data_IF_480682523930
#
_entry.id   IF_480682523930
#
_cell.length_a   1.000
_cell.length_b   1.000
_cell.length_c   1.000
_cell.angle_alpha   90.00
_cell.angle_beta   90.00
_cell.angle_gamma   90.00
#
_symmetry.space_group_name_H-M   'P 1'
#
loop_
_entity.id
_entity.type
_entity.pdbx_description
1 polymer ?
#
# COMPACT_ATOMS: atom_id res chain seq x y z
N UNK A 1 24.16 -8.39 -11.51
CA UNK A 1 24.25 -6.72 -11.02
C UNK A 1 23.45 -5.92 -11.71
N UNK A 2 23.75 -5.85 -12.90
CA UNK A 2 22.64 -4.87 -13.98
C UNK A 2 21.50 -4.87 -13.33
N UNK A 3 20.54 -5.93 -13.16
CA UNK A 3 19.23 -5.90 -12.70
C UNK A 3 18.91 -5.33 -11.61
N UNK A 4 19.66 -6.01 -10.45
CA UNK A 4 19.19 -4.86 -9.19
C UNK A 4 19.55 -3.70 -8.89
N UNK A 5 20.64 -2.84 -9.69
CA UNK A 5 20.04 -1.56 -9.82
C UNK A 5 19.64 -0.80 -11.01
N UNK A 6 18.85 -1.33 -11.70
CA UNK A 6 17.83 -1.15 -12.61
C UNK A 6 16.25 -0.91 -11.41
N UNK A 7 16.19 -2.23 -10.35
CA UNK A 7 15.21 -2.28 -9.96
C UNK A 7 15.24 -1.01 -8.62
N UNK A 8 16.55 -0.91 -7.94
CA UNK A 8 16.91 -0.01 -7.27
C UNK A 8 16.36 1.75 -7.62
N UNK A 9 17.05 2.29 -9.00
CA UNK A 9 16.77 3.28 -9.66
C UNK A 9 15.19 4.01 -10.16
N UNK A 10 14.87 2.41 -10.65
CA UNK A 10 13.04 2.78 -10.38
C UNK A 10 12.24 3.21 -9.21
N UNK A 11 12.87 2.37 -8.13
CA UNK A 11 11.69 2.56 -6.94
C UNK A 11 12.47 3.88 -6.22
N UNK A 12 13.13 4.10 -6.45
CA UNK A 12 13.63 5.93 -6.34
C UNK A 12 13.18 6.89 -7.19
N UNK A 13 13.15 6.01 -8.68
CA UNK A 13 12.48 7.54 -9.14
C UNK A 13 10.55 7.31 -8.99
N UNK A 14 10.50 5.99 -8.70
CA UNK A 14 8.41 6.27 -8.02
C UNK A 14 8.68 7.01 -7.30
N UNK A 15 8.95 6.90 -6.33
CA UNK A 15 9.57 7.44 -4.70
C UNK A 15 9.32 8.99 -5.05
N UNK A 16 10.00 9.51 -5.93
CA UNK A 16 10.42 10.82 -5.89
C UNK A 16 9.17 11.19 -6.78
N UNK A 17 8.45 10.83 -7.71
CA UNK A 17 7.46 11.09 -8.92
C UNK A 17 6.06 11.10 -7.80
N UNK A 18 5.62 10.16 -7.07
CA UNK A 18 4.70 10.15 -6.36
C UNK A 18 4.73 11.02 -4.81
N UNK A 19 5.78 11.69 -4.36
CA UNK A 19 6.00 13.02 -3.73
C UNK A 19 5.89 13.94 -4.43
N UNK A 20 6.33 13.95 -5.49
CA UNK A 20 6.30 15.42 -6.61
C UNK A 20 4.95 15.75 -6.55
N UNK A 21 4.03 14.53 -7.25
CA UNK A 21 2.94 14.45 -7.68
C UNK A 21 1.87 14.84 -6.45
N UNK A 22 2.41 14.37 -4.88
CA UNK A 22 1.40 14.44 -4.10
C UNK A 22 1.61 15.88 -3.03
N UNK A 23 2.90 16.38 -3.68
CA UNK A 23 3.24 17.66 -3.19
C UNK A 23 2.30 19.26 -3.55
N UNK A 24 2.06 18.58 -4.87
CA UNK A 24 1.30 19.62 -5.84
C UNK A 24 -0.28 19.56 -5.91
N UNK A 25 -0.85 18.46 -5.20
CA UNK A 25 -2.15 17.91 -4.95
C UNK A 25 -2.37 18.74 -3.23
N UNK A 26 -1.32 18.49 -2.79
CA UNK A 26 -1.37 19.27 -1.15
C UNK A 26 -1.44 20.72 -1.16
N UNK A 27 -0.78 21.43 -1.98
CA UNK A 27 0.01 22.49 -2.30
C UNK A 27 -0.17 23.43 -0.97
N UNK A 28 -0.13 23.15 0.75
CA UNK A 28 0.40 23.93 1.70
C UNK A 28 1.86 23.26 2.09
N UNK A 29 1.98 21.91 2.20
CA UNK A 29 3.15 21.12 2.50
C UNK A 29 4.20 20.35 1.88
N UNK A 30 5.60 20.51 2.31
CA UNK A 30 6.62 19.45 1.79
C UNK A 30 6.64 18.42 2.25
N UNK A 31 7.46 17.59 1.62
CA UNK A 31 7.42 16.14 2.47
C UNK A 31 8.92 15.86 3.07
N UNK A 32 9.11 16.22 4.56
CA UNK A 32 10.43 16.03 5.18
C UNK A 32 10.77 14.75 4.66
N UNK A 33 12.47 14.70 4.49
CA UNK A 33 13.26 13.63 4.27
C UNK A 33 14.10 13.37 5.56
N UNK A 34 13.69 11.72 5.67
CA UNK A 34 14.27 11.49 6.50
C UNK A 34 15.57 10.41 6.02
N UNK A 35 16.54 10.44 5.81
CA UNK A 35 17.09 9.25 5.52
C UNK A 35 17.92 8.57 6.58
N UNK A 36 18.50 7.29 6.50
CA UNK A 36 18.68 6.32 7.46
C UNK A 36 19.66 5.17 7.06
N UNK A 37 20.59 4.79 7.85
CA UNK A 37 21.43 3.65 7.59
C UNK A 37 20.84 2.31 8.50
N UNK A 38 20.68 1.37 8.12
CA UNK A 38 20.47 0.37 8.95
C UNK A 38 21.98 -0.38 9.58
N UNK A 39 21.99 -0.90 10.40
CA UNK A 39 23.22 -1.03 11.62
C UNK A 39 23.52 -2.54 10.54
N UNK A 40 22.95 -3.50 10.12
CA UNK A 40 23.07 -4.85 9.41
C UNK A 40 23.24 -4.95 8.16
N UNK A 41 22.97 -3.66 7.30
CA UNK A 41 23.33 -3.32 5.62
C UNK A 41 22.67 -2.95 5.48
N UNK A 42 22.80 -1.27 4.31
CA UNK A 42 21.48 -0.88 3.87
C UNK A 42 21.07 0.41 4.64
N UNK A 43 19.86 0.48 4.17
CA UNK A 43 18.87 1.83 4.76
C UNK A 43 18.27 2.29 3.48
N UNK A 44 17.44 3.41 3.96
CA UNK A 44 16.57 3.59 3.53
C UNK A 44 16.31 5.79 3.12
N UNK A 45 15.22 5.73 2.92
CA UNK A 45 14.78 7.19 2.68
C UNK A 45 13.26 7.32 3.07
N UNK A 46 12.91 7.68 4.39
CA UNK A 46 11.20 8.51 4.64
C UNK A 46 11.04 9.89 3.91
N UNK A 47 9.80 9.93 3.37
CA UNK A 47 9.45 10.93 3.17
C UNK A 47 7.93 10.86 4.07
N UNK A 48 8.13 12.21 5.06
CA UNK A 48 6.43 12.16 5.42
C UNK A 48 6.08 13.70 5.59
N UNK A 49 5.10 13.38 5.25
CA UNK A 49 4.23 15.04 5.10
C UNK A 49 3.51 14.90 6.20
N UNK A 50 2.58 15.78 7.43
CA UNK A 50 2.25 16.25 8.05
C UNK A 50 1.30 17.41 8.23
N UNK A 51 0.31 17.73 8.15
CA UNK A 51 -0.86 19.11 8.28
C UNK A 51 -0.88 19.82 7.36
N UNK A 52 -0.51 18.84 6.27
CA UNK A 52 -0.90 19.16 4.99
C UNK A 52 -2.39 20.11 4.78
N UNK A 53 -2.46 20.63 3.05
CA UNK A 53 -3.81 21.25 2.51
C UNK A 53 -5.18 20.24 2.72
N UNK A 54 -4.27 19.25 1.79
CA UNK A 54 -4.83 17.96 1.71
C UNK A 54 -4.55 16.56 2.40
N UNK A 55 -3.65 16.31 2.24
CA UNK A 55 -3.18 15.18 3.19
C UNK A 55 -2.97 15.67 5.21
N UNK A 56 -3.99 15.05 5.78
CA UNK A 56 -3.13 15.17 7.38
C UNK A 56 -2.51 14.32 7.69
N UNK A 57 -1.85 13.09 7.38
CA UNK A 57 -0.35 12.35 7.02
C UNK A 57 -0.45 12.11 5.96
N UNK A 58 1.08 11.98 5.21
CA UNK A 58 1.39 10.57 3.90
C UNK A 58 2.89 10.49 4.39
N UNK A 59 2.90 9.11 4.28
CA UNK A 59 4.28 8.78 4.34
C UNK A 59 4.45 7.99 3.04
N UNK A 60 5.73 7.82 2.25
CA UNK A 60 6.24 7.50 1.41
C UNK A 60 7.75 7.11 1.73
N UNK A 61 8.05 5.90 1.83
CA UNK A 61 9.11 5.11 2.06
C UNK A 61 10.09 4.31 1.23
N UNK A 62 10.78 4.52 1.28
CA UNK A 62 11.72 3.40 0.07
C UNK A 62 13.01 3.32 0.98
N UNK A 63 12.92 1.73 0.89
CA UNK A 63 14.16 0.94 1.64
C UNK A 63 15.26 0.10 0.36
N UNK A 64 16.73 -0.25 0.96
CA UNK A 64 16.98 -1.31 0.60
C UNK A 64 18.25 -1.38 1.53
N UNK A 65 17.83 -2.92 1.81
CA UNK A 65 18.25 -3.67 3.51
C UNK A 65 19.35 -4.88 2.86
N UNK A 66 20.05 -5.22 3.31
CA UNK A 66 20.93 -6.61 2.98
C UNK A 66 21.40 -7.12 4.19
N UNK A 67 22.05 -8.12 3.73
CA UNK A 67 22.60 -8.59 5.24
C UNK A 67 22.79 -10.27 4.62
N UNK A 68 24.03 -10.47 5.04
CA UNK A 68 24.88 -12.07 4.96
C UNK A 68 23.77 -13.25 5.05
N UNK A 69 22.88 -13.36 6.39
CA UNK A 69 21.95 -14.21 6.12
C UNK A 69 20.65 -13.53 6.55
N UNK A 70 19.69 -14.75 5.99
CA UNK A 70 18.48 -14.22 5.94
C UNK A 70 17.89 -14.58 7.68
N UNK A 71 17.22 -13.79 8.83
CA UNK A 71 16.51 -13.62 9.79
C UNK A 71 15.80 -14.90 9.98
N UNK A 72 15.43 -15.48 10.92
CA UNK A 72 15.19 -16.70 11.29
C UNK A 72 13.25 -16.81 11.17
N UNK A 73 12.87 -15.57 11.12
CA UNK A 73 11.08 -15.04 10.38
C UNK A 73 11.43 -15.24 9.20
N UNK A 74 11.88 -14.91 8.31
CA UNK A 74 12.04 -14.98 7.31
C UNK A 74 12.64 -16.76 6.41
N UNK A 75 13.25 -17.39 7.36
CA UNK A 75 13.30 -18.87 6.66
C UNK A 75 12.70 -19.63 7.04
N UNK A 76 11.62 -19.55 7.99
CA UNK A 76 10.62 -20.09 8.50
C UNK A 76 9.33 -20.92 7.45
N UNK A 77 9.43 -20.34 6.52
CA UNK A 77 8.61 -20.32 5.14
C UNK A 77 9.32 -20.68 4.21
N UNK A 78 10.60 -20.38 4.41
CA UNK A 78 11.48 -20.74 2.84
C UNK A 78 12.88 -21.55 3.38
N UNK A 79 12.94 -22.23 3.99
CA UNK A 79 14.22 -22.79 5.06
C UNK A 79 15.11 -23.44 3.85
N UNK A 80 14.91 -23.50 2.52
CA UNK A 80 16.15 -23.78 1.22
C UNK A 80 16.39 -22.63 0.84
N UNK A 81 16.35 -21.08 1.50
CA UNK A 81 17.44 -19.85 1.89
C UNK A 81 17.77 -19.50 2.80
N UNK A 82 17.96 -20.62 3.67
CA UNK A 82 18.37 -19.97 5.22
C UNK A 82 20.05 -20.56 4.70
N UNK A 83 20.68 -19.70 5.81
CA UNK A 83 22.27 -19.06 5.67
C UNK A 83 22.71 -18.55 3.93
N UNK A 84 21.63 -18.04 3.16
CA UNK A 84 22.13 -17.08 2.35
C UNK A 84 22.36 -15.77 2.13
N UNK A 85 23.30 -14.70 1.73
CA UNK A 85 23.08 -13.74 1.81
C UNK A 85 21.70 -12.76 0.98
N UNK A 86 21.30 -11.78 1.25
CA UNK A 86 19.84 -11.33 0.19
C UNK A 86 20.04 -9.81 0.55
N UNK A 87 19.44 -9.50 -0.49
CA UNK A 87 19.02 -8.09 -0.40
C UNK A 87 17.32 -8.10 -0.67
N UNK A 88 17.00 -7.11 -0.16
CA UNK A 88 15.24 -6.63 -0.26
C UNK A 88 15.31 -5.04 -0.09
N UNK A 89 14.44 -5.00 -1.09
CA UNK A 89 14.50 -3.33 -1.32
C UNK A 89 12.53 -3.12 -1.81
N UNK A 90 11.70 -2.10 -1.72
CA UNK A 90 11.20 -1.12 -2.07
C UNK A 90 10.39 0.28 -1.62
N UNK A 91 9.79 0.28 -2.05
CA UNK A 91 8.72 1.56 -1.63
C UNK A 91 7.13 1.08 -1.00
N UNK A 92 7.31 1.68 -0.26
CA UNK A 92 5.91 1.13 0.55
C UNK A 92 5.28 2.96 1.14
N UNK A 93 3.76 3.07 0.66
CA UNK A 93 3.12 4.66 1.39
C UNK A 93 2.14 4.16 1.93
N UNK A 94 1.27 5.13 2.60
CA UNK A 94 -0.08 5.19 3.01
C UNK A 94 -0.31 6.73 2.95
N UNK A 95 -1.25 7.01 2.90
CA UNK A 95 -1.63 8.14 2.62
C UNK A 95 -3.05 8.38 3.18
N UNK A 96 -3.50 9.71 4.28
CA UNK A 96 -4.31 10.31 5.41
C UNK A 96 -4.84 11.32 5.11
N UNK A 97 -5.71 11.34 3.72
CA UNK A 97 -6.43 12.48 3.62
C UNK A 97 -7.23 12.87 4.75
N UNK A 98 -7.22 14.29 5.02
CA UNK A 98 -8.00 15.01 6.10
C UNK A 98 -9.59 14.92 5.79
N UNK A 99 -9.79 15.40 4.68
CA UNK A 99 -10.92 15.51 3.78
C UNK A 99 -11.85 14.10 3.96
N UNK A 100 -12.67 13.12 4.33
CA UNK A 100 -13.88 12.00 5.23
C UNK A 100 -13.90 11.48 3.44
N UNK A 101 -14.21 12.62 2.18
CA UNK A 101 -14.42 12.37 1.00
C UNK A 101 -13.33 11.44 0.27
N UNK A 102 -12.26 11.99 0.65
CA UNK A 102 -11.12 11.77 -0.03
C UNK A 102 -10.45 10.10 0.70
N UNK A 103 -10.76 9.04 -0.12
CA UNK A 103 -10.09 7.99 0.65
C UNK A 103 -8.68 8.01 0.96
N UNK A 104 -8.21 6.85 2.16
CA UNK A 104 -7.03 6.55 2.11
C UNK A 104 -6.57 5.44 1.39
N UNK A 105 -5.07 5.36 0.90
CA UNK A 105 -5.05 4.38 0.03
C UNK A 105 -3.28 4.60 0.67
N UNK A 106 -3.21 2.91 -0.01
CA UNK A 106 -1.89 2.21 0.48
C UNK A 106 -1.25 1.74 -0.95
N UNK A 107 0.45 2.02 -1.09
CA UNK A 107 0.84 1.15 -2.34
C UNK A 107 1.94 0.47 -1.69
N UNK A 108 2.91 -0.86 -2.08
CA UNK A 108 3.47 -1.18 -1.73
C UNK A 108 4.02 -2.20 -2.53
N UNK A 109 5.29 -1.76 -3.48
CA UNK A 109 6.10 -2.60 -4.74
C UNK A 109 7.34 -3.28 -3.71
N UNK A 110 7.73 -3.86 -3.87
CA UNK A 110 9.08 -4.80 -3.36
C UNK A 110 9.84 -5.67 -4.47
N UNK A 111 10.89 -5.79 -4.02
CA UNK A 111 11.82 -6.91 -5.26
C UNK A 111 12.47 -7.59 -3.71
N UNK A 112 13.27 -8.48 -3.75
CA UNK A 112 13.56 -9.92 -2.94
C UNK A 112 14.68 -10.63 -3.81
N UNK A 113 15.81 -10.97 -3.60
CA UNK A 113 16.49 -11.67 -3.90
C UNK A 113 17.32 -12.29 -2.69
N UNK A 114 17.55 -13.47 -2.94
CA UNK A 114 18.59 -14.52 -2.25
C UNK A 114 19.48 -14.84 -3.00
N UNK A 115 21.20 -15.20 -2.44
CA UNK A 115 21.97 -15.90 -3.43
C UNK A 115 22.38 -14.87 -4.76
N UNK A 116 22.33 -13.51 -4.50
CA UNK A 116 22.67 -12.85 -5.45
C UNK A 116 24.13 -12.94 -6.42
N UNK A 117 24.97 -13.75 -5.79
CA UNK A 117 26.28 -14.12 -6.36
C UNK A 117 26.42 -15.22 -7.03
N UNK A 118 25.06 -16.16 -6.66
CA UNK A 118 25.20 -17.49 -6.91
C UNK A 118 24.89 -17.51 -8.70
N UNK A 119 25.14 -18.67 -9.02
CA UNK A 119 24.40 -18.96 -10.11
C UNK A 119 23.29 -18.65 -10.57
N UNK A 120 22.71 -19.28 -9.73
CA UNK A 120 21.11 -19.55 -9.85
C UNK A 120 20.67 -18.69 -8.26
N UNK A 121 20.35 -17.39 -8.12
CA UNK A 121 19.33 -16.73 -7.59
C UNK A 121 18.23 -17.05 -7.45
N UNK A 122 17.77 -17.14 -6.60
CA UNK A 122 16.16 -16.82 -5.65
C UNK A 122 15.66 -15.50 -5.72
N UNK A 123 15.02 -15.59 -6.44
CA UNK A 123 14.35 -13.66 -6.54
C UNK A 123 12.89 -13.82 -6.80
N UNK A 124 12.28 -12.75 -6.50
CA UNK A 124 10.91 -12.64 -6.88
C UNK A 124 10.10 -11.15 -6.29
N UNK A 125 9.42 -10.84 -7.12
CA UNK A 125 8.40 -9.15 -6.81
C UNK A 125 7.48 -9.69 -5.83
N UNK A 126 6.85 -8.58 -5.17
CA UNK A 126 5.57 -8.54 -4.33
C UNK A 126 5.05 -7.01 -4.23
N UNK A 127 3.88 -7.06 -4.10
CA UNK A 127 3.21 -5.71 -4.20
C UNK A 127 1.95 -5.52 -4.20
N UNK A 128 1.10 -4.08 -4.55
CA UNK A 128 -0.08 -4.40 -4.78
C UNK A 128 -0.15 -2.65 -4.42
N UNK A 129 -1.27 -2.20 -4.57
CA UNK A 129 -1.99 -0.70 -4.10
C UNK A 129 -3.68 -1.15 -3.70
N UNK A 130 -4.24 -0.51 -2.67
CA UNK A 130 -5.57 -0.80 -2.52
C UNK A 130 -6.20 0.92 -1.71
N UNK A 131 -7.57 0.81 -1.96
CA UNK A 131 -8.45 2.22 -1.81
C UNK A 131 -9.33 1.78 -0.21
N UNK A 132 -9.23 2.73 0.75
CA UNK A 132 -10.14 2.55 2.17
C UNK A 132 -10.93 4.27 1.94
N UNK A 133 -12.17 4.27 1.06
CA UNK A 133 -12.79 4.99 1.45
C UNK A 133 -13.84 5.37 2.75
N UNK A 134 -14.06 6.50 3.28
CA UNK A 134 -15.34 6.37 4.37
C UNK A 134 -16.51 6.87 4.02
N UNK A 135 -16.37 7.79 3.04
CA UNK A 135 -17.56 7.84 2.28
C UNK A 135 -17.99 7.58 0.76
N UNK A 136 -17.81 6.28 0.04
CA UNK A 136 -17.36 5.92 -1.01
C UNK A 136 -18.41 7.04 -2.49
N UNK A 137 -17.40 7.30 -3.48
CA UNK A 137 -18.42 7.23 -4.28
C UNK A 137 -18.23 6.11 -5.75
N UNK A 138 -19.23 5.44 -6.42
CA UNK A 138 -19.28 4.22 -6.85
C UNK A 138 -18.25 4.52 -7.98
N UNK A 139 -18.13 5.51 -8.84
CA UNK A 139 -17.47 6.04 -10.11
C UNK A 139 -15.89 6.13 -9.70
N UNK A 140 -15.99 6.37 -9.01
CA UNK A 140 -13.67 6.22 -8.11
C UNK A 140 -14.01 4.95 -7.99
N UNK A 141 -14.63 4.15 -7.09
CA UNK A 141 -14.12 3.04 -7.09
C UNK A 141 -14.36 2.08 -8.07
N UNK A 142 -15.09 2.27 -9.30
CA UNK A 142 -14.88 1.81 -10.51
C UNK A 142 -14.10 2.35 -11.62
N UNK A 143 -13.42 3.38 -11.09
CA UNK A 143 -12.00 3.90 -12.05
C UNK A 143 -11.07 3.18 -11.44
N UNK A 144 -10.78 3.56 -10.29
CA UNK A 144 -9.67 2.53 -9.31
C UNK A 144 -9.28 1.35 -10.10
N UNK A 145 -10.36 0.43 -9.60
CA UNK A 145 -10.66 -0.57 -10.87
C UNK A 145 -9.94 -1.15 -11.69
N UNK A 146 -10.93 -0.01 -12.72
CA UNK A 146 -10.10 -0.17 -14.53
C UNK A 146 -8.82 0.19 -14.36
N UNK A 147 -7.84 1.16 -13.68
CA UNK A 147 -7.07 1.28 -13.99
C UNK A 147 -5.83 0.27 -13.35
N UNK A 148 -6.74 -0.10 -12.22
CA UNK A 148 -5.61 -1.37 -11.53
C UNK A 148 -6.00 -3.00 -12.61
N UNK A 149 -6.49 -3.23 -13.60
CA UNK A 149 -7.16 -3.97 -14.82
C UNK A 149 -6.29 -3.88 -15.63
N UNK A 150 -6.17 -2.05 -16.30
CA UNK A 150 -5.06 -1.87 -17.23
C UNK A 150 -3.98 -1.73 -17.29
N UNK A 151 -3.56 -1.74 -15.62
CA UNK A 151 -2.09 -2.27 -15.29
C UNK A 151 -1.35 -3.46 -15.54
N UNK A 152 -3.08 -4.51 -15.30
CA UNK A 152 -2.46 -6.35 -15.74
C UNK A 152 -2.70 -6.58 -16.94
N UNK A 153 -3.53 -6.24 -17.82
CA UNK A 153 -4.40 -6.69 -18.77
C UNK A 153 -2.67 -6.86 -20.24
N UNK A 154 -2.03 -6.06 -19.69
CA UNK A 154 -0.53 -6.29 -20.58
C UNK A 154 -0.02 -7.23 -20.56
N UNK A 155 0.18 -8.12 -19.58
CA UNK A 155 0.37 -9.46 -18.70
C UNK A 155 -0.03 -10.72 -18.72
N UNK A 156 -1.41 -10.61 -19.06
CA UNK A 156 -2.20 -11.42 -18.87
C UNK A 156 -3.90 -11.14 -18.07
N UNK A 157 -5.18 -11.61 -18.98
CA UNK A 157 -6.15 -11.27 -18.66
C UNK A 157 -6.62 -11.64 -17.37
N UNK A 158 -6.11 -13.13 -16.49
CA UNK A 158 -6.30 -14.01 -15.61
C UNK A 158 -5.80 -12.96 -14.65
N UNK A 159 -4.74 -12.13 -14.73
CA UNK A 159 -4.27 -11.62 -13.27
C UNK A 159 -4.75 -9.99 -12.46
N UNK A 160 -5.40 -9.53 -13.13
CA UNK A 160 -6.37 -8.75 -12.52
C UNK A 160 -7.13 -9.41 -11.62
N UNK A 161 -8.24 -10.57 -12.23
CA UNK A 161 -9.04 -11.08 -11.25
C UNK A 161 -8.27 -11.70 -10.45
N UNK A 162 -7.14 -12.63 -10.07
CA UNK A 162 -6.38 -13.15 -9.37
C UNK A 162 -5.88 -12.63 -8.51
N UNK A 163 -5.18 -11.33 -8.77
CA UNK A 163 -5.15 -10.16 -7.60
C UNK A 163 -5.51 -9.29 -7.04
N UNK A 164 -6.98 -9.11 -7.81
CA UNK A 164 -7.96 -8.56 -6.50
C UNK A 164 -8.46 -9.13 -5.92
N UNK A 165 -8.84 -10.57 -6.08
CA UNK A 165 -9.19 -11.72 -5.25
C UNK A 165 -8.57 -11.68 -3.94
N UNK A 166 -6.82 -11.77 -4.37
CA UNK A 166 -5.53 -11.92 -3.29
C UNK A 166 -5.73 -10.66 -2.62
N UNK A 167 -6.00 -9.71 -3.14
CA UNK A 167 -6.23 -8.14 -2.19
C UNK A 167 -7.38 -7.56 -1.32
N UNK A 168 -8.68 -8.36 -2.10
CA UNK A 168 -9.84 -8.87 -0.52
C UNK A 168 -8.94 -9.57 0.12
N UNK A 169 -9.12 -11.02 0.40
CA UNK A 169 -8.44 -11.67 1.11
C UNK A 169 -7.35 -11.19 1.89
N UNK A 170 -6.43 -10.34 1.40
CA UNK A 170 -4.90 -10.21 2.54
C UNK A 170 -5.49 -8.84 3.55
N UNK A 171 -6.29 -8.49 2.82
CA UNK A 171 -6.86 -7.20 3.52
C UNK A 171 -7.99 -7.34 4.37
N UNK A 172 -8.91 -8.42 4.67
CA UNK A 172 -10.05 -9.29 5.19
C UNK A 172 -9.40 -9.13 7.17
N UNK A 173 -10.71 -8.00 7.54
CA UNK A 173 -10.30 -8.09 8.91
C UNK A 173 -11.31 -9.28 9.83
N UNK A 174 -10.66 -10.06 9.66
CA UNK A 174 -11.61 -11.24 10.07
C UNK A 174 -12.39 -11.57 11.31
N UNK A 175 -12.31 -10.53 12.58
CA UNK A 175 -12.68 -10.78 13.27
C UNK A 175 -13.68 -9.61 13.79
N UNK A 176 -13.67 -8.94 12.35
CA UNK A 176 -15.11 -7.61 12.58
C UNK A 176 -15.95 -8.17 10.95
N UNK A 177 -15.43 -9.19 10.09
CA UNK A 177 -15.88 -9.58 8.67
C UNK A 177 -16.32 -8.73 8.01
N UNK A 178 -15.51 -8.27 7.82
CA UNK A 178 -15.58 -6.63 6.34
C UNK A 178 -14.32 -6.72 6.13
N UNK A 179 -13.90 -6.35 4.71
CA UNK A 179 -12.30 -5.71 4.18
C UNK A 179 -12.28 -4.66 4.87
N UNK A 180 -10.74 -4.41 4.58
CA UNK A 180 -10.30 -2.63 5.30
C UNK A 180 -10.82 -1.66 4.17
N UNK A 181 -11.16 -1.97 3.17
CA UNK A 181 -11.57 -0.94 1.80
C UNK A 181 -11.64 -1.94 0.81
N UNK A 182 -12.48 -1.16 -0.48
CA UNK A 182 -12.47 -1.89 -2.34
C UNK A 182 -11.68 -2.47 -2.37
N UNK A 183 -10.73 -2.35 -1.89
CA UNK A 183 -9.44 -3.47 -2.63
C UNK A 183 -8.60 -2.69 -3.58
N UNK A 184 -7.82 -3.43 -4.48
CA UNK A 184 -7.04 -3.39 -5.35
C UNK A 184 -6.85 -4.19 -6.40
N UNK A 185 -5.39 -4.38 -6.30
CA UNK A 185 -3.80 -5.45 -6.32
C UNK A 185 -3.33 -5.80 -5.18
N UNK A 186 -3.05 -7.02 -5.07
CA UNK A 186 -2.10 -7.70 -4.02
C UNK A 186 -1.77 -8.81 -4.53
N UNK A 187 0.25 -8.84 -5.41
CA UNK A 187 0.59 -10.02 -5.30
C UNK A 187 1.77 -10.37 -4.77
N UNK A 188 2.24 -11.48 -4.74
CA UNK A 188 3.47 -11.83 -3.99
C UNK A 188 4.43 -13.13 -4.32
N UNK A 189 5.42 -13.48 -4.52
CA UNK A 189 6.18 -14.44 -4.91
C UNK A 189 5.97 -14.35 -6.40
N UNK A 190 5.98 -13.27 -7.21
CA UNK A 190 5.77 -12.74 -8.92
C UNK A 190 7.64 -13.40 -9.36
N UNK A 191 7.57 -14.09 -9.85
CA UNK A 191 8.85 -14.68 -10.72
C UNK A 191 8.00 -15.65 -11.66
N UNK A 192 7.35 -15.98 -12.45
CA UNK A 192 6.29 -16.87 -13.42
C UNK A 192 6.39 -16.20 -14.66
N UNK A 193 7.25 -14.91 -14.74
CA UNK A 193 7.05 -14.81 -16.05
C UNK A 193 8.66 -14.09 -16.96
N UNK A 194 9.61 -14.53 -15.80
CA UNK A 194 10.94 -14.56 -15.73
C UNK A 194 11.16 -13.48 -15.46
N UNK A 195 12.51 -12.47 -15.48
CA UNK A 195 13.34 -11.21 -14.54
C UNK A 195 12.25 -9.98 -15.16
N UNK A 196 12.66 -9.63 -16.55
CA UNK A 196 12.54 -8.62 -17.14
C UNK A 196 10.99 -8.05 -17.37
N UNK A 197 9.87 -9.51 -17.43
CA UNK A 197 8.61 -9.47 -17.91
C UNK A 197 8.07 -9.32 -16.61
N UNK A 198 8.51 -9.66 -15.38
CA UNK A 198 7.96 -9.38 -14.06
C UNK A 198 8.54 -7.98 -14.04
N UNK A 199 9.46 -7.47 -13.45
CA UNK A 199 9.90 -6.24 -13.54
C UNK A 199 9.07 -5.13 -14.19
N UNK A 200 9.02 -5.16 -15.78
CA UNK A 200 7.66 -4.29 -16.73
C UNK A 200 6.09 -4.34 -15.50
N UNK A 201 6.09 -5.97 -14.86
CA UNK A 201 4.64 -5.90 -14.56
C UNK A 201 4.53 -4.62 -13.42
N UNK A 202 6.09 -4.82 -12.35
CA UNK A 202 5.99 -4.21 -11.12
C UNK A 202 5.84 -2.46 -11.68
N UNK A 203 6.65 -2.45 -12.88
CA UNK A 203 6.17 -1.13 -13.08
C UNK A 203 4.96 -0.08 -13.82
N UNK A 204 4.21 -0.94 -14.59
CA UNK A 204 3.11 -0.84 -14.50
C UNK A 204 2.12 -0.74 -13.75
N UNK A 205 2.05 -1.38 -12.31
CA UNK A 205 1.79 -1.43 -11.19
C UNK A 205 2.03 -0.05 -10.34
N UNK A 206 3.72 0.06 -10.76
CA UNK A 206 3.30 1.59 -9.71
C UNK A 206 3.48 2.50 -10.96
N UNK A 207 3.32 2.60 -12.12
CA UNK A 207 3.39 4.13 -12.99
C UNK A 207 1.61 4.31 -12.82
N UNK A 208 0.82 3.31 -12.49
CA UNK A 208 -0.66 3.07 -12.81
C UNK A 208 -0.77 4.18 -11.10
N UNK A 209 -0.25 3.84 -10.22
CA UNK A 209 -0.89 4.13 -8.95
C UNK A 209 -1.52 5.53 -8.74
N UNK A 210 -0.37 6.91 -8.85
CA UNK A 210 -0.34 7.72 -8.63
C UNK A 210 -1.52 8.55 -9.51
N UNK A 211 -1.54 7.86 -11.34
CA UNK A 211 -2.53 8.39 -12.09
C UNK A 211 -4.14 7.66 -11.73
N UNK A 212 -4.28 7.06 -10.86
CA UNK A 212 -5.21 6.13 -10.44
C UNK A 212 -6.19 7.69 -9.80
N UNK A 213 -5.20 7.36 -8.13
CA UNK A 213 -5.46 8.20 -6.86
C UNK A 213 -5.54 9.91 -7.07
N UNK A 214 -5.02 10.20 -7.90
CA UNK A 214 -4.76 11.38 -8.18
C UNK A 214 -6.03 12.83 -8.60
N UNK A 215 -6.48 12.00 -9.70
CA UNK A 215 -7.86 12.31 -10.25
C UNK A 215 -8.95 12.29 -9.24
N UNK A 216 -8.79 11.53 -8.25
CA UNK A 216 -9.61 11.15 -6.80
C UNK A 216 -9.84 11.85 -5.89
N UNK A 217 -8.41 12.18 -5.75
CA UNK A 217 -8.16 13.94 -4.84
C UNK A 217 -8.41 15.05 -5.29
N UNK A 218 -8.35 15.38 -6.92
CA UNK A 218 -8.63 16.36 -7.05
C UNK A 218 -10.31 16.93 -7.13
N UNK A 219 -10.78 15.65 -7.03
CA UNK A 219 -12.44 15.30 -7.35
C UNK A 219 -13.07 15.73 -5.75
N UNK A 220 -12.51 15.59 -4.85
CA UNK A 220 -13.10 15.22 -3.67
C UNK A 220 -12.92 16.06 -2.35
N UNK A 221 -11.15 16.40 -2.77
CA UNK A 221 -10.64 17.34 -1.80
C UNK A 221 -11.42 18.52 -1.26
N UNK A 222 -12.44 19.12 -2.16
CA UNK A 222 -13.30 20.33 -1.90
C UNK A 222 -14.66 19.97 -1.68
N UNK A 223 -14.61 18.36 -1.18
CA UNK A 223 -16.34 18.28 -1.04
C UNK A 223 -16.49 18.88 0.69
N UNK A 224 -17.11 19.61 0.84
CA UNK A 224 -18.18 20.41 2.13
C UNK A 224 -18.63 18.63 3.14
N UNK A 225 -17.79 18.70 4.29
CA UNK A 225 -17.86 18.24 5.52
C UNK A 225 -18.09 18.44 6.93
N UNK A 226 -18.66 17.96 7.52
CA UNK A 226 -19.13 18.51 9.10
C UNK A 226 -18.59 17.62 10.09
N UNK A 227 -19.06 18.09 11.19
CA UNK A 227 -18.19 17.30 12.50
C UNK A 227 -19.07 15.38 12.16
N UNK A 228 -20.31 15.06 11.52
CA UNK A 228 -20.11 13.72 11.50
C UNK A 228 -19.19 13.23 10.54
N UNK A 229 -19.01 13.91 9.56
CA UNK A 229 -18.42 12.79 8.29
C UNK A 229 -17.11 12.77 9.09
N UNK A 230 -16.29 13.87 10.03
CA UNK A 230 -15.20 14.00 10.36
C UNK A 230 -14.99 12.73 11.37
N UNK A 231 -16.05 12.50 12.36
CA UNK A 231 -15.57 11.44 13.51
C UNK A 231 -16.11 10.12 12.98
N UNK A 232 -16.60 9.89 12.04
CA UNK A 232 -17.12 8.62 11.37
C UNK A 232 -15.51 8.43 10.38
N UNK A 233 -14.81 9.24 9.76
CA UNK A 233 -13.71 8.62 9.22
C UNK A 233 -12.50 8.52 10.66
N UNK A 234 -12.62 9.12 11.64
CA UNK A 234 -11.60 8.65 12.14
C UNK A 234 -12.29 7.76 13.13
N UNK A 235 -13.42 7.12 13.48
CA UNK A 235 -13.75 5.72 13.78
C UNK A 235 -13.52 4.74 12.67
N UNK A 236 -13.47 4.71 11.66
CA UNK A 236 -12.85 4.02 10.37
C UNK A 236 -11.85 3.91 10.00
N UNK A 237 -10.59 4.78 10.68
CA UNK A 237 -9.43 4.93 11.13
C UNK A 237 -8.87 3.48 11.77
N UNK A 238 -10.02 3.83 12.47
CA UNK A 238 -9.79 2.33 13.87
C UNK A 238 -9.81 1.00 13.45
N UNK A 239 -10.69 0.62 12.66
CA UNK A 239 -10.25 -0.45 11.64
C UNK A 239 -9.11 -0.13 10.60
N UNK A 240 -8.77 0.47 10.09
CA UNK A 240 -7.62 0.46 9.17
C UNK A 240 -6.30 -0.17 10.71
N UNK A 241 -5.60 0.60 11.85
CA UNK A 241 -5.34 0.54 12.65
C UNK A 241 -5.02 -0.77 12.86
N UNK A 242 -6.26 -1.38 13.39
CA UNK A 242 -6.74 -2.72 13.71
C UNK A 242 -5.94 -3.63 12.38
N UNK A 243 -5.96 -3.39 11.53
CA UNK A 243 -5.49 -4.28 10.34
C UNK A 243 -3.86 -4.09 10.57
N UNK A 244 -3.62 -3.45 10.66
CA UNK A 244 -1.94 -2.43 10.52
C UNK A 244 -1.21 -3.35 11.57
N UNK A 245 -1.99 -3.13 12.90
CA UNK A 245 -1.15 -3.94 14.24
C UNK A 245 -1.51 -5.41 14.39
N UNK A 246 -2.38 -6.15 13.53
CA UNK A 246 -2.82 -7.08 14.16
C UNK A 246 -2.63 -8.18 13.02
N UNK A 247 -2.90 -7.69 11.49
CA UNK A 247 -3.08 -8.74 10.39
C UNK A 247 -1.57 -8.28 9.43
N UNK A 248 -1.61 -7.23 9.41
CA UNK A 248 0.17 -6.72 8.23
C UNK A 248 0.89 -7.42 8.80
N UNK A 249 1.48 -8.22 7.48
CA UNK A 249 2.48 -9.29 7.19
C UNK A 249 3.79 -8.07 7.30
N UNK A 250 3.14 -6.90 6.69
CA UNK A 250 4.95 -6.44 6.42
C UNK A 250 5.15 -5.42 7.73
N UNK A 251 4.00 -4.99 8.33
CA UNK A 251 4.29 -4.08 9.73
C UNK A 251 4.80 -5.52 11.05
N UNK A 252 4.08 -6.69 10.93
CA UNK A 252 4.85 -7.33 11.87
C UNK A 252 6.27 -8.04 11.85
N UNK A 253 6.52 -8.54 10.17
CA UNK A 253 7.53 -8.25 10.04
C UNK A 253 9.13 -7.55 10.39
N UNK A 254 8.55 -6.44 10.29
CA UNK A 254 9.60 -5.14 10.41
C UNK A 254 9.76 -4.89 11.93
N UNK A 255 8.77 -4.93 12.33
CA UNK A 255 8.86 -4.83 14.32
C UNK A 255 9.89 -5.79 13.77
N UNK A 256 9.08 -7.31 14.22
CA UNK A 256 9.74 -8.75 14.83
C UNK A 256 11.37 -8.23 14.10
N UNK A 257 12.22 -8.05 12.95
CA UNK A 257 13.67 -8.42 12.43
C UNK A 257 13.86 -6.42 12.57
N UNK A 258 13.61 -6.12 13.34
CA UNK A 258 14.62 -4.67 14.23
C UNK A 258 14.53 -3.78 13.38
N UNK A 259 13.28 -3.65 12.34
CA UNK A 259 13.49 -2.49 11.17
C UNK A 259 12.92 -1.28 11.66
N UNK A 260 13.48 -0.27 10.96
CA UNK A 260 13.31 1.40 11.71
C UNK A 260 11.67 1.56 12.06
N UNK A 261 11.50 2.09 13.27
CA UNK A 261 10.07 1.85 13.70
C UNK A 261 9.49 3.09 13.06
N UNK A 262 10.05 4.18 13.66
CA UNK A 262 9.37 5.61 12.63
C UNK A 262 9.08 5.26 11.38
N UNK A 263 9.95 4.78 10.15
CA UNK A 263 9.34 4.48 9.10
C UNK A 263 7.94 3.11 8.87
N UNK A 264 8.14 2.62 9.97
CA UNK A 264 6.92 1.62 9.55
C UNK A 264 5.69 1.98 10.27
N UNK A 265 5.43 3.00 11.25
CA UNK A 265 4.64 3.29 11.97
C UNK A 265 4.10 4.74 11.00
N UNK A 266 5.20 5.09 10.08
CA UNK A 266 4.44 6.35 9.41
C UNK A 266 3.28 6.14 8.59
N UNK A 267 3.21 4.86 8.45
CA UNK A 267 1.77 4.07 7.64
C UNK A 267 0.47 4.57 8.51
N UNK A 268 0.48 4.48 9.93
CA UNK A 268 -0.73 4.58 10.76
C UNK A 268 -1.25 6.03 10.41
N UNK A 269 -2.66 6.08 10.88
CA UNK A 269 -3.60 7.28 10.90
C UNK A 269 -3.28 8.53 11.57
N UNK A 270 -2.54 9.76 12.01
CA UNK A 270 -2.56 10.36 12.72
C UNK A 270 -3.54 10.55 13.89
N UNK A 271 -4.76 10.51 13.80
CA UNK A 271 -5.57 10.37 14.77
C UNK A 271 -6.77 9.18 14.46
N UNK A 272 -7.18 8.48 15.73
CA UNK A 272 -8.45 7.41 15.27
C UNK A 272 -9.20 7.90 16.20
N UNK A 273 -10.45 7.21 16.35
CA UNK A 273 -11.43 7.03 17.53
C UNK A 273 -11.82 5.96 17.27
N UNK A 274 -12.44 5.25 18.73
CA UNK A 274 -12.65 3.92 18.97
C UNK A 274 -14.11 4.24 19.85
N UNK A 275 -15.35 3.72 19.26
CA UNK A 275 -16.34 3.42 20.05
C UNK A 275 -17.28 2.25 20.41
N UNK A 276 -17.78 2.43 21.59
CA UNK A 276 -18.27 0.60 21.95
C UNK A 276 -19.27 0.47 21.19
N UNK A 277 -19.51 -0.68 20.78
CA UNK A 277 -20.33 -0.81 19.79
C UNK A 277 -21.36 -0.19 19.05
N UNK A 278 -20.20 0.59 18.61
CA UNK A 278 -20.89 1.57 17.32
C UNK A 278 -21.81 1.18 15.91
N UNK A 279 -22.72 1.67 15.55
CA UNK A 279 -23.84 1.02 14.55
C UNK A 279 -24.25 2.24 13.81
N UNK A 280 -24.01 2.11 12.37
CA UNK A 280 -24.63 3.19 12.10
C UNK A 280 -26.33 3.28 12.12
N UNK A 281 -27.22 4.46 11.15
CA UNK A 281 -28.18 4.88 11.60
C UNK A 281 -28.47 3.93 10.17
N UNK A 282 -29.67 3.41 10.73
CA UNK A 282 -30.78 2.65 9.22
C UNK A 282 -30.78 3.87 7.85
N UNK A 283 -30.20 3.64 6.60
CA UNK A 283 -30.54 4.35 5.62
C UNK A 283 -29.43 5.64 5.71
N UNK A 284 -28.20 5.49 6.39
CA UNK A 284 -27.46 6.75 6.31
C UNK A 284 -25.92 6.08 5.07
N UNK A 285 -25.43 6.92 4.78
CA UNK A 285 -23.94 6.88 4.11
C UNK A 285 -23.17 5.95 4.97
N UNK A 286 -23.11 6.27 6.05
CA UNK A 286 -22.44 4.95 6.97
C UNK A 286 -22.83 3.68 6.88
N UNK A 287 -23.90 3.62 6.78
CA UNK A 287 -24.14 1.91 6.67
C UNK A 287 -24.47 1.52 4.92
N UNK A 288 -24.25 2.04 3.94
CA UNK A 288 -24.11 2.31 2.68
C UNK A 288 -22.34 1.72 2.18
N UNK A 289 -21.90 2.72 3.27
CA UNK A 289 -20.24 1.29 3.26
C UNK A 289 -20.06 0.18 3.95
N UNK A 290 -20.50 -0.33 4.75
CA UNK A 290 -20.66 -1.59 5.61
C UNK A 290 -21.47 -2.41 4.60
N UNK A 291 -22.76 -2.04 4.13
CA UNK A 291 -23.62 -3.32 3.13
C UNK A 291 -22.97 -3.38 1.79
N UNK A 292 -22.63 -2.43 1.53
CA UNK A 292 -22.29 -2.59 -0.29
C UNK A 292 -20.68 -2.22 -0.62
N UNK A 293 -19.62 -1.77 0.40
CA UNK A 293 -18.53 -1.25 0.55
C UNK A 293 -17.29 -2.24 0.72
N UNK A 294 -17.29 -2.99 1.95
CA UNK A 294 -16.87 -3.64 2.79
C UNK A 294 -16.87 -4.91 2.86
N UNK A 295 -17.14 -5.77 1.41
CA UNK A 295 -17.52 -7.08 1.24
C UNK A 295 -16.67 -7.26 -0.41
N UNK A 296 -15.60 -8.33 -0.18
CA UNK A 296 -15.29 -8.93 -1.90
C UNK A 296 -16.37 -8.33 -2.51
N UNK A 297 -16.21 -8.06 -4.12
CA UNK A 297 -17.45 -7.64 -5.16
C UNK A 297 -16.47 -7.22 -5.91
N UNK A 298 -17.09 -7.57 -7.14
CA UNK A 298 -16.63 -7.13 -9.12
C UNK A 298 -16.90 -6.05 -9.12
N UNK A 299 -15.96 -4.72 -8.93
CA UNK A 299 -16.75 -3.34 -9.47
C UNK A 299 -16.47 -3.27 -10.66
N UNK A 300 -16.16 -4.26 -12.10
CA UNK A 300 -16.25 -3.93 -12.91
C UNK A 300 -16.83 -4.39 -13.45
N UNK A 301 -17.80 -5.54 -13.18
CA UNK A 301 -19.47 -5.62 -13.59
C UNK A 301 -20.86 -4.34 -12.88
N UNK A 302 -20.18 -3.88 -12.37
CA UNK A 302 -21.28 -2.80 -11.80
C UNK A 302 -22.06 -1.73 -12.67
N UNK A 303 -21.53 -1.53 -13.43
CA UNK A 303 -20.98 -1.04 -14.32
C UNK A 303 -22.80 0.10 -14.56
#
# INVERSE_FOLDING_TARGET
MSNINQVKDYLQSLQNQIVAELEQLDGKERFHRDAWDRPGGGGGESRVLKRGGVFEQAGVNFSHVFGEQLPPSATKSRPDLAGQGFQAMGVSLVLHPENPYVPTTHANLRFFIAGAEDENPVWWFGGGFDLTPYYPFQEDVVAWHDAARGACDPFGEERYPKYKEWCDEYFFLKHRNETRGVGGLFFDDLNDMGFDRSFEFVRSVGDTFIKAYAPIVRKRCKHRYGERQREFQLYRRGRYLEFNLIYDRGTLFGLQSGGRTESILMSLPPRVRYEYDWRPEPGSPEELLYTDYLRPRDWLEVR
#
